data_IF_242806421862
#
_entry.id   IF_242806421862
#
_cell.length_a   1.000
_cell.length_b   1.000
_cell.length_c   1.000
_cell.angle_alpha   90.00
_cell.angle_beta   90.00
_cell.angle_gamma   90.00
#
_symmetry.space_group_name_H-M   'P 1'
#
loop_
_entity.id
_entity.type
_entity.pdbx_description
1 polymer ?
#
# COMPACT_ATOMS: atom_id res chain seq x y z
N UNK A 1 -1.30 -16.84 27.38
CA UNK A 1 0.17 -17.01 26.85
C UNK A 1 1.16 -15.64 27.22
N UNK A 2 2.25 -15.75 27.74
CA UNK A 2 3.46 -14.84 27.70
C UNK A 2 3.08 -14.09 26.27
N UNK A 3 3.13 -13.03 26.04
CA UNK A 3 2.80 -12.29 25.03
C UNK A 3 4.57 -12.57 24.06
N UNK A 4 4.29 -12.17 22.41
CA UNK A 4 5.22 -12.20 21.83
C UNK A 4 6.47 -12.25 22.41
N UNK A 5 7.24 -13.12 22.48
CA UNK A 5 8.36 -13.75 22.40
C UNK A 5 10.08 -12.24 22.29
N UNK A 6 10.37 -11.77 24.03
CA UNK A 6 10.63 -10.16 23.70
C UNK A 6 12.20 -10.47 22.49
N UNK A 7 12.34 -11.78 21.84
CA UNK A 7 13.98 -11.48 21.15
C UNK A 7 12.81 -11.76 19.16
N UNK A 8 11.70 -10.70 19.18
CA UNK A 8 11.39 -10.60 17.48
C UNK A 8 12.52 -10.04 17.21
N UNK A 9 13.18 -10.35 16.19
CA UNK A 9 14.06 -9.58 14.93
C UNK A 9 13.40 -9.06 14.43
N UNK A 10 14.33 -7.74 14.39
CA UNK A 10 13.25 -6.44 13.39
C UNK A 10 13.45 -7.42 11.92
N UNK A 11 12.63 -6.99 10.63
CA UNK A 11 12.16 -7.15 9.69
C UNK A 11 13.64 -6.98 8.55
N UNK A 12 14.21 -7.91 8.47
CA UNK A 12 15.49 -8.00 8.00
C UNK A 12 15.41 -8.35 6.19
N UNK A 13 16.42 -8.33 5.70
CA UNK A 13 16.66 -8.37 3.76
C UNK A 13 17.92 -8.55 3.73
N UNK A 14 18.05 -8.89 2.42
CA UNK A 14 19.14 -9.14 1.55
C UNK A 14 19.43 -8.36 0.94
N UNK A 15 18.17 -7.64 0.55
CA UNK A 15 18.54 -6.59 -0.76
C UNK A 15 18.72 -5.24 0.05
N UNK A 16 19.41 -4.50 -0.89
CA UNK A 16 20.08 -3.05 -0.28
C UNK A 16 19.97 -2.09 -1.58
N UNK A 17 20.54 -0.85 -1.89
CA UNK A 17 20.72 0.00 -2.44
C UNK A 17 19.42 0.39 -3.23
N UNK A 18 19.88 1.39 -4.72
CA UNK A 18 18.83 2.25 -5.09
C UNK A 18 17.76 1.35 -6.07
N UNK A 19 17.06 2.37 -7.26
CA UNK A 19 16.13 1.38 -8.39
C UNK A 19 17.28 1.92 -9.68
N UNK A 20 17.94 1.28 -10.19
CA UNK A 20 18.32 1.89 -11.73
C UNK A 20 17.46 0.84 -12.78
N UNK A 21 17.48 1.28 -13.34
CA UNK A 21 16.98 1.04 -15.41
C UNK A 21 17.04 -0.46 -15.39
N UNK A 22 18.83 -0.66 -15.55
CA UNK A 22 19.15 -2.15 -14.98
C UNK A 22 18.25 -3.27 -14.28
N UNK A 23 18.64 -2.87 -12.58
CA UNK A 23 17.83 -3.19 -12.04
C UNK A 23 16.32 -4.09 -11.85
N UNK A 24 15.48 -2.57 -12.80
CA UNK A 24 13.92 -3.05 -13.15
C UNK A 24 13.90 -3.74 -14.23
N UNK A 25 14.60 -3.52 -15.25
CA UNK A 25 14.61 -4.63 -16.64
C UNK A 25 14.52 -6.07 -16.29
N UNK A 26 15.61 -6.01 -15.10
CA UNK A 26 16.04 -7.44 -14.33
C UNK A 26 15.35 -8.57 -13.22
N UNK A 27 14.30 -7.09 -12.98
CA UNK A 27 13.03 -7.72 -12.15
C UNK A 27 12.83 -8.98 -12.38
N UNK A 28 13.07 -9.82 -11.61
CA UNK A 28 12.01 -11.61 -11.72
C UNK A 28 11.16 -10.81 -10.75
N UNK A 29 9.86 -11.12 -10.81
CA UNK A 29 8.37 -11.09 -10.41
C UNK A 29 8.03 -12.10 -10.51
N UNK A 30 7.22 -12.78 -9.71
CA UNK A 30 6.38 -13.62 -10.09
C UNK A 30 6.67 -14.91 -10.79
N UNK A 31 7.93 -14.79 -11.37
CA UNK A 31 8.47 -16.17 -11.77
C UNK A 31 9.05 -16.84 -11.10
N UNK A 32 9.07 -18.16 -11.62
CA UNK A 32 10.38 -19.59 -11.31
C UNK A 32 11.03 -19.50 -12.11
N UNK A 33 12.07 -20.25 -11.92
CA UNK A 33 13.21 -20.27 -12.60
C UNK A 33 13.45 -22.00 -13.28
N UNK A 34 12.82 -21.91 -14.17
CA UNK A 34 13.06 -23.07 -15.07
C UNK A 34 14.52 -22.87 -15.72
N UNK A 35 15.40 -24.01 -15.88
CA UNK A 35 15.91 -24.64 -17.09
C UNK A 35 17.53 -24.01 -15.90
N UNK A 36 17.78 -24.68 -14.99
CA UNK A 36 18.75 -25.93 -14.81
C UNK A 36 19.08 -26.32 -13.52
N UNK A 37 19.48 -28.15 -13.70
CA UNK A 37 19.38 -28.91 -12.84
C UNK A 37 20.36 -28.83 -11.46
N UNK A 38 20.52 -27.38 -10.91
CA UNK A 38 21.55 -27.41 -10.18
C UNK A 38 20.84 -26.65 -8.69
N UNK A 39 19.82 -25.86 -9.38
CA UNK A 39 19.46 -25.45 -7.69
C UNK A 39 17.66 -24.92 -7.48
N UNK A 40 17.54 -25.01 -6.40
CA UNK A 40 15.64 -25.43 -6.40
C UNK A 40 15.57 -23.49 -6.78
N UNK A 41 13.76 -23.74 -7.29
CA UNK A 41 13.30 -23.14 -8.33
C UNK A 41 12.77 -21.92 -7.06
N UNK A 42 13.48 -20.68 -6.90
CA UNK A 42 12.98 -19.44 -5.93
C UNK A 42 12.68 -18.67 -6.95
N UNK A 43 10.88 -18.63 -6.60
CA UNK A 43 10.20 -17.17 -6.31
C UNK A 43 10.50 -16.09 -6.28
N UNK A 44 9.85 -15.34 -6.63
CA UNK A 44 11.07 -13.78 -6.15
C UNK A 44 9.24 -13.36 -5.97
N UNK A 45 9.11 -12.54 -5.11
CA UNK A 45 8.42 -11.26 -4.45
C UNK A 45 8.59 -10.23 -4.46
N UNK A 46 7.86 -9.29 -4.26
CA UNK A 46 7.99 -7.86 -4.50
C UNK A 46 9.15 -7.71 -3.35
N UNK A 47 9.52 -7.72 -2.61
CA UNK A 47 10.68 -7.43 -1.01
C UNK A 47 11.53 -7.02 -1.76
N UNK A 48 12.36 -7.14 -2.84
CA UNK A 48 13.47 -6.68 -3.45
C UNK A 48 12.75 -5.02 -3.85
N UNK A 49 11.75 -5.01 -4.65
CA UNK A 49 10.99 -3.91 -5.13
C UNK A 49 10.55 -2.78 -4.09
N UNK A 50 10.29 -3.27 -2.68
CA UNK A 50 9.65 -2.63 -1.98
C UNK A 50 11.27 -1.68 -1.24
N UNK A 51 12.19 -2.61 -0.82
CA UNK A 51 13.14 -2.05 -0.13
C UNK A 51 14.06 -0.86 -1.64
N UNK A 52 14.23 -1.17 -2.61
CA UNK A 52 14.76 -0.12 -3.40
C UNK A 52 13.85 0.92 -3.92
N UNK A 53 13.00 0.50 -3.92
CA UNK A 53 11.67 1.48 -4.38
C UNK A 53 11.70 2.46 -2.71
N UNK A 54 11.83 2.20 -1.96
CA UNK A 54 11.44 3.28 -0.78
C UNK A 54 13.24 4.07 -1.03
N UNK A 55 13.81 2.91 -0.62
CA UNK A 55 15.20 3.87 -0.54
C UNK A 55 15.25 5.26 -1.61
N UNK A 56 14.98 4.31 -3.03
CA UNK A 56 14.91 5.78 -4.41
C UNK A 56 13.71 6.71 -3.93
N UNK A 57 12.73 6.81 -3.58
CA UNK A 57 11.98 7.55 -2.97
C UNK A 57 12.76 8.39 -1.95
N UNK A 58 13.36 8.10 -1.23
CA UNK A 58 13.82 8.64 0.61
C UNK A 58 15.22 9.27 -0.44
N UNK A 59 15.79 9.09 -1.48
CA UNK A 59 16.85 9.67 -1.68
C UNK A 59 16.97 10.91 -2.08
N UNK A 60 17.83 12.13 -2.54
CA UNK A 60 17.38 13.10 -2.75
C UNK A 60 18.29 13.61 -3.68
N UNK A 61 18.53 12.32 -4.76
CA UNK A 61 18.10 12.79 -6.09
C UNK A 61 17.49 13.76 -6.72
N UNK A 62 17.75 14.06 -8.27
CA UNK A 62 16.76 14.80 -9.12
C UNK A 62 15.42 14.17 -9.26
N UNK A 63 14.37 14.78 -9.23
CA UNK A 63 13.34 14.14 -9.82
C UNK A 63 12.86 13.46 -11.04
N UNK A 64 13.17 14.35 -12.13
CA UNK A 64 13.03 13.69 -13.32
C UNK A 64 13.67 12.60 -13.26
N UNK A 65 15.02 12.16 -12.79
CA UNK A 65 15.61 10.54 -12.80
C UNK A 65 14.88 9.61 -12.01
N UNK A 66 14.16 10.07 -10.83
CA UNK A 66 13.17 9.25 -10.39
C UNK A 66 12.28 9.21 -10.94
N UNK A 67 11.34 9.64 -11.23
CA UNK A 67 10.08 9.71 -12.61
C UNK A 67 10.26 8.61 -13.68
N UNK A 68 11.22 8.57 -14.28
CA UNK A 68 11.78 8.05 -15.17
C UNK A 68 11.76 6.54 -14.56
N UNK A 69 12.57 5.99 -13.67
CA UNK A 69 12.33 5.02 -12.98
C UNK A 69 11.25 4.40 -12.38
N UNK A 70 10.32 5.44 -11.79
CA UNK A 70 9.35 5.08 -11.00
C UNK A 70 8.04 4.87 -12.20
N UNK A 71 8.09 5.34 -13.22
CA UNK A 71 6.89 4.99 -14.77
C UNK A 71 7.90 3.83 -15.22
N UNK A 72 9.06 3.53 -15.19
CA UNK A 72 9.59 2.20 -15.91
C UNK A 72 9.15 1.07 -14.88
N UNK A 73 9.50 1.18 -13.64
CA UNK A 73 9.19 0.57 -12.45
C UNK A 73 7.68 0.31 -12.08
N UNK A 74 6.76 1.03 -12.26
CA UNK A 74 5.34 1.01 -12.72
C UNK A 74 4.96 -0.11 -13.78
N UNK A 75 4.96 0.34 -15.20
CA UNK A 75 5.01 -0.48 -15.99
C UNK A 75 5.62 -1.61 -15.73
N UNK A 76 6.76 -1.99 -15.46
CA UNK A 76 7.07 -3.53 -15.26
C UNK A 76 6.10 -4.26 -14.14
N UNK A 77 6.04 -4.11 -13.16
CA UNK A 77 4.89 -4.39 -11.81
C UNK A 77 3.21 -4.58 -11.94
N UNK A 78 2.95 -3.63 -13.07
CA UNK A 78 1.63 -3.71 -13.42
C UNK A 78 1.24 -4.46 -14.34
N UNK A 79 2.09 -5.24 -14.99
CA UNK A 79 2.49 -6.27 -16.34
C UNK A 79 2.92 -7.72 -15.69
N UNK A 80 3.54 -7.37 -14.63
CA UNK A 80 3.47 -9.34 -13.98
C UNK A 80 2.35 -9.62 -13.16
N UNK A 81 2.56 -10.70 -13.44
CA UNK A 81 1.63 -11.95 -13.24
C UNK A 81 2.35 -12.57 -11.72
N UNK A 82 1.37 -12.47 -10.81
CA UNK A 82 1.57 -13.17 -9.54
C UNK A 82 1.03 -13.77 -9.23
N UNK A 83 0.78 -14.80 -9.87
CA UNK A 83 -0.38 -16.26 -9.91
C UNK A 83 1.62 -17.23 -9.63
N UNK A 84 1.48 -17.73 -8.22
CA UNK A 84 1.84 -18.88 -7.68
C UNK A 84 2.14 -19.75 -8.88
N UNK A 85 3.01 -20.24 -9.76
CA UNK A 85 2.60 -21.67 -10.03
C UNK A 85 4.07 -21.99 -10.07
N UNK A 86 3.76 -22.70 -8.82
CA UNK A 86 4.66 -24.01 -8.37
C UNK A 86 4.85 -25.07 -9.04
N UNK A 87 4.79 -25.35 -10.02
CA UNK A 87 4.70 -26.10 -11.11
C UNK A 87 4.01 -27.73 -10.60
N UNK A 88 3.62 -27.61 -9.32
CA UNK A 88 2.99 -28.66 -8.32
C UNK A 88 1.82 -28.45 -9.25
N UNK A 89 1.08 -29.71 -10.18
CA UNK A 89 0.03 -29.66 -10.67
C UNK A 89 -1.16 -28.55 -10.33
N UNK A 90 -2.02 -27.93 -10.63
CA UNK A 90 -3.01 -27.04 -10.21
C UNK A 90 -3.87 -27.56 -8.96
N UNK A 91 -3.74 -28.28 -8.50
CA UNK A 91 -4.31 -29.42 -7.69
C UNK A 91 -4.09 -28.84 -6.41
N UNK A 92 -3.69 -27.10 -5.63
CA UNK A 92 -3.64 -27.07 -5.02
C UNK A 92 -3.02 -27.43 -3.51
N UNK A 93 -2.09 -28.54 -3.83
CA UNK A 93 -2.01 -29.91 -2.92
C UNK A 93 -0.35 -29.36 -2.16
N UNK A 94 -0.80 -28.23 -1.32
CA UNK A 94 0.13 -28.90 -0.37
C UNK A 94 -0.36 -30.43 0.78
N UNK A 95 -1.28 -30.27 0.23
CA UNK A 95 -1.88 -31.58 1.04
C UNK A 95 -2.46 -32.39 0.00
N UNK A 96 -2.32 -33.44 -0.27
CA UNK A 96 -2.82 -34.53 -1.84
C UNK A 96 -4.28 -34.55 -0.84
N UNK A 97 -5.36 -34.04 -1.59
CA UNK A 97 -7.28 -34.18 -1.32
C UNK A 97 -7.32 -35.12 -2.44
N UNK A 98 -7.72 -35.52 -3.02
CA UNK A 98 -7.46 -36.74 -3.93
C UNK A 98 -7.68 -37.83 -3.18
N UNK A 99 -7.14 -38.11 -2.85
CA UNK A 99 -7.06 -39.65 -1.42
C UNK A 99 -7.36 -38.76 -0.18
N UNK A 100 -8.39 -38.49 0.43
CA UNK A 100 -8.87 -37.97 1.71
C UNK A 100 -8.97 -39.43 2.16
N UNK A 101 -7.59 -39.23 2.81
CA UNK A 101 -7.56 -40.89 3.69
C UNK A 101 -7.49 -40.26 5.05
N UNK A 102 -7.21 -38.84 5.51
CA UNK A 102 -7.40 -38.36 6.71
C UNK A 102 -8.73 -38.34 7.18
N UNK A 103 -9.29 -39.51 7.54
CA UNK A 103 -10.46 -39.64 8.38
C UNK A 103 -10.45 -38.94 9.83
N UNK A 104 -11.00 -37.85 9.86
CA UNK A 104 -11.14 -36.78 11.41
C UNK A 104 -12.27 -37.66 11.68
N UNK A 105 -11.85 -38.22 13.45
CA UNK A 105 -12.65 -38.50 14.11
C UNK A 105 -13.78 -37.42 14.48
N UNK A 106 -14.92 -37.17 14.59
CA UNK A 106 -15.53 -36.43 15.07
C UNK A 106 -15.89 -36.35 16.04
N UNK A 107 -15.16 -35.51 17.11
CA UNK A 107 -14.93 -35.45 18.27
C UNK A 107 -16.10 -35.18 18.99
N UNK A 108 -16.42 -35.25 20.54
CA UNK A 108 -17.70 -35.24 21.54
C UNK A 108 -17.28 -33.82 22.03
N UNK A 109 -18.50 -32.91 21.71
CA UNK A 109 -18.95 -31.89 22.34
C UNK A 109 -20.20 -31.93 23.49
N UNK A 110 -19.25 -31.08 24.27
CA UNK A 110 -20.04 -30.94 25.74
C UNK A 110 -20.57 -29.27 25.59
N UNK A 111 -20.07 -28.56 24.47
CA UNK A 111 -20.45 -27.20 24.51
C UNK A 111 -21.11 -26.90 23.31
N UNK A 112 -22.27 -26.55 22.69
CA UNK A 112 -22.78 -26.20 21.45
C UNK A 112 -22.00 -25.19 20.82
N UNK A 113 -21.34 -23.74 21.24
CA UNK A 113 -20.42 -23.14 20.38
C UNK A 113 -19.34 -23.91 19.67
N UNK A 114 -18.15 -24.04 20.42
CA UNK A 114 -17.12 -25.53 19.88
C UNK A 114 -18.04 -26.72 18.94
N UNK A 115 -19.39 -26.85 19.28
CA UNK A 115 -19.69 -27.90 18.07
C UNK A 115 -20.06 -27.40 16.85
N UNK A 116 -20.54 -25.72 17.23
CA UNK A 116 -21.16 -25.07 15.62
C UNK A 116 -20.00 -24.60 15.18
N UNK A 117 -18.67 -23.97 15.78
CA UNK A 117 -17.46 -23.78 15.25
C UNK A 117 -17.02 -25.15 14.43
N UNK A 118 -17.07 -26.11 14.97
CA UNK A 118 -16.27 -27.15 14.26
C UNK A 118 -17.04 -27.87 13.02
N UNK A 119 -18.41 -28.01 13.13
CA UNK A 119 -18.93 -27.81 11.71
C UNK A 119 -19.25 -27.15 10.92
N UNK A 120 -18.64 -25.57 11.28
CA UNK A 120 -18.55 -24.30 10.22
C UNK A 120 -16.71 -24.35 9.95
N UNK A 121 -15.86 -24.84 10.45
CA UNK A 121 -14.51 -25.58 10.00
C UNK A 121 -14.94 -26.99 9.24
N UNK A 122 -15.39 -27.79 9.69
CA UNK A 122 -15.24 -28.72 8.64
C UNK A 122 -16.22 -28.60 7.70
N UNK A 123 -17.25 -27.83 6.95
CA UNK A 123 -17.41 -27.25 6.21
C UNK A 123 -16.56 -26.61 5.27
N UNK A 124 -15.80 -25.70 5.72
CA UNK A 124 -14.93 -24.99 5.21
C UNK A 124 -13.88 -26.01 4.46
N UNK A 125 -13.68 -26.79 5.37
CA UNK A 125 -12.44 -27.90 5.00
C UNK A 125 -12.60 -28.54 3.75
N UNK A 126 -14.26 -29.23 3.74
CA UNK A 126 -14.49 -29.69 2.74
C UNK A 126 -15.23 -29.53 1.50
N UNK A 127 -15.56 -28.16 1.72
CA UNK A 127 -15.72 -27.15 0.51
C UNK A 127 -14.44 -27.01 -0.56
N UNK A 128 -15.21 -26.62 -1.83
CA UNK A 128 -14.71 -26.49 -3.33
C UNK A 128 -13.44 -25.52 -3.12
N UNK A 129 -12.33 -25.23 -1.88
CA UNK A 129 -11.78 -24.33 -1.42
C UNK A 129 -11.87 -22.85 -2.22
N UNK A 130 -13.24 -22.29 -1.66
CA UNK A 130 -13.28 -20.76 -1.78
C UNK A 130 -12.93 -20.00 -1.09
N UNK A 131 -11.78 -19.39 -1.49
CA UNK A 131 -11.04 -18.39 -0.03
C UNK A 131 -12.19 -17.16 -0.22
N UNK A 132 -13.39 -16.85 -0.81
CA UNK A 132 -14.28 -15.80 -0.14
C UNK A 132 -14.67 -16.40 0.82
N UNK A 133 -15.36 -17.03 0.94
CA UNK A 133 -16.01 -17.68 1.97
C UNK A 133 -15.49 -18.00 2.96
N UNK A 134 -13.68 -18.16 2.90
CA UNK A 134 -13.12 -18.61 3.79
C UNK A 134 -12.90 -17.55 4.73
N UNK A 135 -12.37 -16.23 4.42
CA UNK A 135 -11.95 -14.61 4.52
C UNK A 135 -13.25 -14.10 5.10
N UNK A 136 -14.71 -14.26 4.88
CA UNK A 136 -15.73 -13.82 5.25
C UNK A 136 -15.99 -14.96 6.93
N UNK A 137 -15.93 -16.13 6.59
CA UNK A 137 -16.14 -16.89 8.12
C UNK A 137 -14.49 -16.41 9.31
N UNK A 138 -13.71 -16.29 8.38
CA UNK A 138 -12.18 -16.26 9.29
C UNK A 138 -12.38 -14.99 10.18
N UNK A 139 -13.38 -13.58 9.71
CA UNK A 139 -13.06 -12.36 9.91
C UNK A 139 -13.71 -12.84 11.42
N UNK A 140 -14.93 -13.87 11.37
CA UNK A 140 -15.52 -13.89 12.86
C UNK A 140 -14.54 -14.35 13.77
N UNK A 141 -13.14 -15.44 13.08
CA UNK A 141 -12.74 -15.96 14.32
C UNK A 141 -11.31 -15.87 14.39
N UNK A 142 -10.84 -14.57 13.61
CA UNK A 142 -9.92 -13.96 13.86
C UNK A 142 -9.93 -13.27 15.46
N UNK A 143 -10.92 -13.45 16.28
CA UNK A 143 -10.91 -13.28 17.42
C UNK A 143 -11.15 -13.87 18.18
N UNK A 144 -11.12 -15.62 17.94
CA UNK A 144 -11.62 -16.44 18.57
C UNK A 144 -10.43 -16.71 19.91
N UNK A 145 -9.61 -16.92 19.36
CA UNK A 145 -8.15 -16.76 19.79
C UNK A 145 -7.94 -16.03 20.99
N UNK A 146 -8.57 -14.67 21.23
CA UNK A 146 -8.20 -13.88 22.03
C UNK A 146 -8.93 -14.34 22.76
N UNK A 147 -10.61 -13.97 22.41
CA UNK A 147 -12.00 -14.67 23.40
C UNK A 147 -11.45 -16.18 24.22
N UNK A 148 -10.82 -16.94 23.76
CA UNK A 148 -10.65 -18.37 24.54
C UNK A 148 -9.17 -17.79 25.09
N UNK A 149 -8.66 -17.40 25.19
CA UNK A 149 -7.33 -16.64 25.99
C UNK A 149 -7.97 -15.79 27.19
N UNK A 150 -9.10 -14.81 26.61
CA UNK A 150 -9.66 -14.09 28.16
C UNK A 150 -10.92 -14.72 28.79
N UNK A 151 -11.51 -15.95 28.32
CA UNK A 151 -11.92 -17.12 29.31
C UNK A 151 -10.99 -18.19 29.34
N UNK A 152 -9.65 -17.94 29.48
CA UNK A 152 -9.21 -19.23 30.06
C UNK A 152 -9.12 -20.44 29.42
N UNK A 153 -9.42 -20.80 28.44
CA UNK A 153 -10.34 -21.72 27.29
C UNK A 153 -9.15 -22.36 26.43
N UNK A 154 -9.12 -23.39 27.04
CA UNK A 154 -8.11 -24.31 26.03
C UNK A 154 -8.89 -24.96 24.48
N UNK A 155 -8.53 -24.58 23.32
CA UNK A 155 -9.23 -25.29 22.15
C UNK A 155 -9.15 -26.66 22.37
N UNK A 156 -10.83 -26.88 21.53
CA UNK A 156 -10.19 -28.55 21.37
C UNK A 156 -9.43 -28.76 19.97
N UNK A 157 -8.76 -29.68 20.73
CA UNK A 157 -7.32 -30.07 19.57
C UNK A 157 -8.18 -30.10 18.09
N UNK A 158 -8.81 -31.37 17.94
CA UNK A 158 -9.44 -31.69 16.52
C UNK A 158 -10.03 -30.13 15.99
N UNK A 159 -11.03 -29.13 15.93
CA UNK A 159 -11.44 -28.02 15.85
C UNK A 159 -10.04 -27.16 15.32
N UNK A 160 -8.49 -26.94 16.53
CA UNK A 160 -7.95 -26.50 16.21
C UNK A 160 -6.95 -26.98 15.00
N UNK A 161 -6.87 -28.43 14.72
CA UNK A 161 -6.40 -28.70 13.90
C UNK A 161 -6.77 -28.56 12.53
N UNK A 162 -8.26 -28.45 12.33
CA UNK A 162 -9.23 -28.29 11.06
C UNK A 162 -8.65 -27.09 10.57
N UNK A 163 -9.02 -26.29 11.64
CA UNK A 163 -8.76 -24.74 11.19
C UNK A 163 -7.42 -24.34 11.20
N UNK A 164 -6.37 -25.13 11.45
CA UNK A 164 -4.34 -25.01 11.01
C UNK A 164 -4.87 -25.51 9.33
N UNK A 165 -4.93 -26.35 9.14
CA UNK A 165 -5.67 -27.12 7.79
C UNK A 165 -5.90 -25.76 6.69
N UNK A 166 -7.06 -25.25 7.38
CA UNK A 166 -7.99 -24.72 6.64
C UNK A 166 -6.86 -23.14 6.42
N UNK A 167 -6.11 -22.99 7.11
CA UNK A 167 -5.01 -21.50 7.11
C UNK A 167 -3.81 -21.92 5.76
N UNK A 168 -3.63 -23.23 5.89
CA UNK A 168 -2.50 -23.90 5.22
C UNK A 168 -3.02 -23.98 3.98
N UNK A 169 -4.38 -24.46 3.99
CA UNK A 169 -4.52 -24.84 2.24
C UNK A 169 -4.79 -23.23 1.39
N UNK A 170 -5.32 -22.39 2.24
CA UNK A 170 -5.06 -20.84 1.72
C UNK A 170 -3.89 -20.24 1.60
N UNK A 171 -2.69 -20.68 2.34
CA UNK A 171 -1.87 -20.28 2.66
C UNK A 171 -1.09 -19.40 1.17
N UNK A 172 -0.54 -19.93 0.37
CA UNK A 172 -0.40 -18.96 -1.13
C UNK A 172 -1.41 -18.31 -1.57
N UNK A 173 -3.00 -18.52 -1.54
CA UNK A 173 -3.66 -17.62 -1.79
C UNK A 173 -3.48 -16.49 -1.06
N UNK A 174 -3.50 -16.18 0.54
CA UNK A 174 -2.85 -15.23 1.16
C UNK A 174 -1.92 -14.44 0.69
N UNK A 175 -0.41 -15.05 0.41
CA UNK A 175 0.62 -14.44 -0.30
C UNK A 175 0.18 -13.61 -1.84
N UNK A 176 -0.11 -14.30 -2.39
CA UNK A 176 -0.75 -13.89 -3.63
C UNK A 176 -1.55 -12.68 -3.31
N UNK A 177 -2.73 -12.89 -2.82
CA UNK A 177 -3.61 -11.18 -1.65
C UNK A 177 -2.74 -10.30 -1.46
N UNK A 178 -1.32 -10.50 -0.68
CA UNK A 178 -0.96 -9.41 -0.04
C UNK A 178 0.06 -8.80 -1.30
N UNK A 179 0.48 -9.93 -1.97
CA UNK A 179 1.68 -9.29 -3.31
C UNK A 179 0.30 -8.39 -4.00
N UNK A 180 -0.33 -8.79 -4.15
CA UNK A 180 -1.17 -8.01 -4.98
C UNK A 180 -1.68 -6.35 -4.59
N UNK A 181 -2.19 -6.38 -3.24
CA UNK A 181 -1.90 -5.37 -2.50
C UNK A 181 -0.93 -4.74 -2.55
N UNK A 182 0.57 -4.80 -2.06
CA UNK A 182 1.63 -4.39 -2.03
C UNK A 182 1.69 -3.58 -3.29
N UNK A 183 1.89 -4.79 -4.54
CA UNK A 183 1.59 -3.66 -5.68
C UNK A 183 0.58 -2.53 -6.10
N UNK A 184 -0.60 -2.85 -5.95
CA UNK A 184 -1.39 -1.69 -5.48
C UNK A 184 -0.97 -0.45 -5.37
N UNK A 185 -0.26 -0.38 -3.63
CA UNK A 185 0.29 0.62 -3.15
C UNK A 185 1.39 1.17 -3.54
N UNK A 186 2.31 0.30 -4.07
CA UNK A 186 3.56 0.71 -4.63
C UNK A 186 3.18 2.08 -6.15
N UNK A 187 2.28 1.28 -6.71
CA UNK A 187 1.86 1.65 -7.91
C UNK A 187 0.84 3.27 -7.47
N UNK A 188 0.44 3.30 -6.56
CA UNK A 188 -0.63 4.46 -6.12
C UNK A 188 -0.11 5.16 -5.34
N UNK A 189 1.33 4.79 -4.84
CA UNK A 189 2.31 5.82 -3.91
C UNK A 189 3.25 6.54 -5.15
N UNK A 190 3.67 5.50 -6.33
CA UNK A 190 4.03 6.64 -7.80
C UNK A 190 3.28 7.33 -8.83
N UNK A 191 1.56 7.41 -8.70
CA UNK A 191 1.15 8.21 -8.84
C UNK A 191 0.56 9.13 -8.19
N UNK A 192 0.67 9.33 -7.18
CA UNK A 192 0.77 10.58 -6.07
C UNK A 192 2.17 11.37 -6.39
N UNK A 193 3.36 10.56 -6.22
CA UNK A 193 4.34 11.29 -6.09
C UNK A 193 4.06 12.51 -7.57
N UNK A 194 4.34 11.66 -8.67
CA UNK A 194 4.36 12.23 -10.27
C UNK A 194 3.35 13.34 -9.98
N UNK A 195 1.85 13.07 -9.94
CA UNK A 195 1.02 14.08 -9.66
C UNK A 195 1.45 15.38 -8.99
N UNK A 196 2.13 15.02 -7.90
CA UNK A 196 2.33 15.91 -6.65
C UNK A 196 3.39 17.09 -7.30
N UNK A 197 4.55 16.27 -7.72
CA UNK A 197 5.33 17.15 -9.14
C UNK A 197 4.70 18.01 -9.88
N UNK A 198 4.07 17.15 -10.46
CA UNK A 198 3.48 18.05 -12.15
C UNK A 198 2.28 19.15 -11.57
N UNK A 199 1.93 18.59 -10.92
CA UNK A 199 0.61 19.77 -9.96
C UNK A 199 1.12 20.84 -9.25
N UNK A 200 2.48 20.96 -8.63
CA UNK A 200 3.16 22.14 -8.13
C UNK A 200 4.06 22.76 -9.03
N UNK A 201 4.17 22.04 -10.42
CA UNK A 201 5.50 22.48 -10.83
C UNK A 201 4.60 23.49 -12.24
N UNK A 202 3.08 23.34 -12.52
CA UNK A 202 1.82 24.20 -12.92
C UNK A 202 1.22 25.45 -12.87
N UNK A 203 1.46 25.18 -10.76
CA UNK A 203 1.28 26.19 -10.29
C UNK A 203 1.63 27.25 -10.01
N UNK A 204 3.55 26.78 -9.89
CA UNK A 204 4.25 27.58 -10.40
C UNK A 204 4.64 28.62 -11.39
N UNK A 205 4.83 27.60 -12.72
CA UNK A 205 4.55 28.32 -14.35
C UNK A 205 3.76 29.39 -14.20
N UNK A 206 2.42 29.14 -13.53
CA UNK A 206 1.22 30.52 -13.49
C UNK A 206 1.59 31.19 -12.37
N UNK A 207 2.30 31.23 -11.59
CA UNK A 207 2.59 32.02 -10.47
C UNK A 207 3.87 33.20 -10.96
N UNK A 208 4.43 32.30 -11.47
CA UNK A 208 6.00 32.82 -12.37
C UNK A 208 5.24 34.01 -13.22
N UNK A 209 4.09 33.99 -14.30
CA UNK A 209 4.19 34.09 -15.32
C UNK A 209 3.11 35.70 -14.81
N UNK A 210 2.39 35.56 -13.81
CA UNK A 210 1.48 36.55 -12.64
C UNK A 210 3.03 37.53 -12.01
N UNK A 211 3.79 36.87 -11.54
CA UNK A 211 5.29 37.84 -11.11
C UNK A 211 5.61 38.43 -12.06
N UNK A 212 5.56 38.44 -13.01
CA UNK A 212 6.16 38.82 -14.39
C UNK A 212 5.51 39.93 -14.96
N UNK A 213 4.05 39.85 -14.85
CA UNK A 213 3.63 41.04 -14.75
C UNK A 213 2.72 42.25 -14.25
N UNK A 214 3.31 41.84 -12.69
CA UNK A 214 3.43 42.37 -11.74
C UNK A 214 4.53 43.22 -11.42
N UNK A 215 5.69 42.66 -11.68
CA UNK A 215 6.91 43.61 -12.09
C UNK A 215 7.07 44.72 -13.26
N UNK A 216 6.44 44.37 -14.66
CA UNK A 216 5.96 44.86 -15.65
C UNK A 216 4.64 46.23 -15.19
N UNK A 217 3.88 45.80 -14.46
CA UNK A 217 2.93 46.96 -13.75
C UNK A 217 3.97 47.67 -13.36
N UNK A 218 4.31 47.64 -11.70
CA UNK A 218 5.21 48.45 -11.06
C UNK A 218 5.85 49.23 -11.94
N UNK A 219 7.15 48.56 -13.20
CA UNK A 219 7.57 49.25 -14.13
C UNK A 219 7.19 50.44 -14.49
N UNK A 220 6.06 50.09 -15.10
CA UNK A 220 5.50 51.13 -15.55
C UNK A 220 4.90 52.95 -14.81
N UNK A 221 4.15 52.11 -13.64
CA UNK A 221 3.93 53.23 -12.61
C UNK A 221 4.97 53.95 -12.35
N UNK A 222 6.30 53.28 -11.55
CA UNK A 222 7.43 54.10 -11.33
C UNK A 222 7.74 55.34 -12.83
N UNK A 223 7.74 54.87 -13.90
CA UNK A 223 8.15 55.84 -15.20
C UNK A 223 7.38 56.63 -14.93
N UNK A 224 6.38 56.44 -14.58
CA UNK A 224 4.87 57.57 -14.50
C UNK A 224 5.08 58.73 -13.26
N UNK A 225 5.90 58.28 -12.21
CA UNK A 225 6.13 58.87 -11.20
C UNK A 225 7.42 60.01 -11.54
N UNK A 226 8.37 59.47 -12.19
CA UNK A 226 9.45 60.14 -12.61
C UNK A 226 9.05 61.04 -13.85
N UNK A 227 8.01 60.95 -14.90
CA UNK A 227 7.57 61.90 -15.55
C UNK A 227 6.59 63.21 -14.84
N UNK A 228 6.59 63.90 -13.90
CA UNK A 228 5.57 64.71 -13.52
C UNK A 228 5.75 66.22 -13.62
N UNK A 229 6.59 65.99 -15.42
CA UNK A 229 6.56 67.49 -15.67
C UNK A 229 6.02 67.68 -17.20
N UNK A 230 5.65 66.77 -17.99
CA UNK A 230 5.38 67.45 -19.49
C UNK A 230 3.70 66.60 -20.66
N UNK A 231 3.35 67.15 -20.42
CA UNK A 231 1.60 66.74 -21.26
C UNK A 231 0.96 65.68 -21.07
N UNK A 232 -0.40 66.20 -21.17
CA UNK A 232 -1.73 65.15 -20.48
C UNK A 232 -1.99 64.49 -21.33
N UNK A 233 -1.81 64.16 -22.96
CA UNK A 233 -2.01 63.01 -24.09
C UNK A 233 -1.28 61.95 -23.72
N UNK A 234 0.31 61.83 -23.29
CA UNK A 234 0.57 60.79 -23.04
C UNK A 234 0.24 59.57 -21.98
N UNK A 235 -0.34 60.33 -21.21
CA UNK A 235 -1.19 59.79 -19.44
C UNK A 235 -2.12 58.60 -20.26
N UNK A 236 -2.80 59.20 -20.97
CA UNK A 236 -4.34 58.14 -21.42
C UNK A 236 -3.97 56.72 -22.03
N UNK A 237 -2.56 56.61 -22.96
CA UNK A 237 -2.29 55.40 -23.42
C UNK A 237 -1.47 54.49 -22.18
N UNK A 238 -1.00 55.29 -21.77
CA UNK A 238 -0.33 54.42 -20.69
C UNK A 238 -1.17 54.36 -19.59
N UNK A 239 -2.34 54.85 -19.11
CA UNK A 239 -3.44 54.47 -18.21
C UNK A 239 -3.70 53.39 -19.28
N UNK A 240 -4.11 53.28 -20.03
CA UNK A 240 -4.90 51.72 -20.96
C UNK A 240 -3.79 50.79 -20.84
N UNK A 241 -2.46 50.65 -21.13
CA UNK A 241 -1.69 49.82 -20.56
C UNK A 241 -1.76 49.01 -19.51
N UNK A 242 -1.41 50.02 -18.02
CA UNK A 242 -1.80 49.61 -16.94
C UNK A 242 -3.45 48.39 -16.45
N UNK A 243 -4.17 49.10 -17.18
CA UNK A 243 -5.48 48.75 -17.03
C UNK A 243 -5.57 47.20 -17.55
N UNK A 244 -4.65 47.37 -18.98
CA UNK A 244 -4.68 46.05 -20.03
C UNK A 244 -4.03 45.17 -19.35
N UNK A 245 -3.07 45.39 -18.40
CA UNK A 245 -2.20 44.38 -17.83
C UNK A 245 -2.87 44.33 -16.16
N UNK A 246 -3.34 45.05 -15.19
CA UNK A 246 -4.08 44.50 -14.44
C UNK A 246 -5.39 43.45 -14.84
N UNK A 247 -6.09 43.93 -15.76
CA UNK A 247 -6.96 42.90 -16.89
C UNK A 247 -6.60 41.73 -16.80
N UNK A 248 -5.31 41.45 -17.52
CA UNK A 248 -4.95 39.90 -17.29
C UNK A 248 -4.14 39.31 -16.02
N UNK A 249 -3.58 39.96 -15.07
CA UNK A 249 -3.85 39.70 -13.98
C UNK A 249 -4.67 39.18 -13.39
N UNK A 250 -5.88 40.35 -12.87
CA UNK A 250 -7.09 39.37 -12.57
C UNK A 250 -7.30 38.23 -13.12
N UNK A 251 -7.14 37.81 -14.49
CA UNK A 251 -7.97 36.65 -15.00
C UNK A 251 -6.52 35.77 -14.75
N UNK A 252 -5.40 35.35 -14.71
CA UNK A 252 -4.43 34.66 -14.83
C UNK A 252 -4.56 34.47 -13.10
N UNK A 253 -5.09 35.21 -12.12
CA UNK A 253 -5.13 34.99 -11.02
C UNK A 253 -6.39 33.85 -10.77
N UNK A 254 -7.60 33.86 -11.40
CA UNK A 254 -8.75 33.42 -11.47
C UNK A 254 -8.35 31.89 -12.27
N UNK A 255 -7.22 32.28 -13.02
CA UNK A 255 -7.29 30.89 -13.57
C UNK A 255 -6.09 29.57 -12.54
N UNK A 256 -5.27 30.69 -12.08
CA UNK A 256 -4.17 30.16 -10.73
C UNK A 256 -5.21 29.40 -9.73
N UNK A 257 -6.43 29.63 -9.81
CA UNK A 257 -7.21 29.95 -8.42
C UNK A 257 -7.75 28.28 -8.99
N UNK A 258 -8.62 28.48 -10.22
CA UNK A 258 -9.14 26.86 -10.92
C UNK A 258 -7.80 25.81 -10.37
N UNK A 259 -6.98 26.17 -11.31
CA UNK A 259 -5.74 25.12 -11.31
C UNK A 259 -5.26 24.59 -10.30
N UNK A 260 -5.36 25.59 -9.36
CA UNK A 260 -5.27 25.00 -7.51
C UNK A 260 -6.44 23.66 -7.08
N UNK A 261 -7.74 24.55 -7.12
CA UNK A 261 -8.71 23.62 -7.13
C UNK A 261 -8.76 22.00 -7.51
N UNK A 262 -8.81 22.45 -8.67
CA UNK A 262 -8.43 20.94 -9.82
C UNK A 262 -7.58 19.96 -9.49
N UNK A 263 -5.87 20.74 -8.76
CA UNK A 263 -4.90 20.00 -8.29
C UNK A 263 -5.07 19.30 -7.15
N UNK A 264 -5.75 20.08 -6.20
CA UNK A 264 -6.29 19.66 -4.93
C UNK A 264 -7.15 18.50 -5.06
N UNK A 265 -7.70 18.63 -6.35
CA UNK A 265 -8.81 17.24 -6.13
C UNK A 265 -7.98 16.06 -6.84
N UNK A 266 -7.17 15.97 -7.60
CA UNK A 266 -6.30 15.29 -8.39
C UNK A 266 -5.49 14.47 -6.94
N UNK A 267 -4.79 15.12 -6.13
CA UNK A 267 -4.43 14.89 -4.93
C UNK A 267 -5.18 13.98 -3.98
N UNK A 268 -6.08 14.52 -3.70
CA UNK A 268 -6.99 14.22 -3.11
C UNK A 268 -7.30 12.68 -3.60
N UNK A 269 -7.96 12.14 -4.78
CA UNK A 269 -8.26 11.46 -5.16
C UNK A 269 -7.16 10.12 -5.17
N UNK A 270 -5.55 10.64 -5.48
CA UNK A 270 -4.69 9.62 -5.38
C UNK A 270 -4.42 9.45 -3.91
N UNK A 271 -4.33 9.93 -2.66
CA UNK A 271 -4.42 10.21 -1.11
C UNK A 271 -5.66 9.14 -1.10
N UNK A 272 -6.60 9.10 -1.31
CA UNK A 272 -7.76 8.08 -0.64
C UNK A 272 -7.36 6.80 -1.33
N UNK A 273 -7.00 6.80 -3.13
CA UNK A 273 -6.84 5.68 -3.49
C UNK A 273 -5.62 4.87 -2.40
N UNK A 274 -4.62 5.23 -1.95
CA UNK A 274 -3.65 5.09 -1.57
C UNK A 274 -3.83 4.39 -0.13
N UNK A 275 -4.87 5.08 0.94
CA UNK A 275 -5.53 4.98 1.71
C UNK A 275 -6.61 3.37 1.59
N UNK A 276 -7.06 3.34 0.67
CA UNK A 276 -7.93 1.84 0.41
C UNK A 276 -7.39 1.27 0.22
N UNK A 277 -6.25 1.07 -0.39
CA UNK A 277 -5.33 -0.54 -0.88
C UNK A 277 -4.54 -0.05 0.68
N UNK A 278 -4.10 0.87 1.53
CA UNK A 278 -3.62 0.74 2.99
C UNK A 278 -4.21 0.07 4.07
N UNK A 279 -5.85 0.07 3.94
CA UNK A 279 -6.90 -0.25 4.74
C UNK A 279 -7.05 -1.72 5.04
N UNK A 280 -6.70 -1.89 3.80
CA UNK A 280 -6.97 -3.66 3.07
C UNK A 280 -5.79 -4.54 3.17
N UNK A 281 -4.80 -3.82 3.14
CA UNK A 281 -3.15 -4.20 3.35
C UNK A 281 -3.40 -4.20 4.92
N UNK A 282 -3.70 -3.43 5.99
CA UNK A 282 -3.31 -3.33 7.25
C UNK A 282 -4.51 -4.12 8.01
N UNK A 283 -5.13 -4.79 7.06
CA UNK A 283 -5.86 -5.82 7.81
C UNK A 283 -5.88 -6.98 8.14
N UNK A 284 -5.87 -7.18 9.74
CA UNK A 284 -5.25 -8.46 9.95
C UNK A 284 -5.47 -9.63 9.56
N UNK A 285 -6.59 -10.11 9.22
CA UNK A 285 -7.56 -11.33 8.32
C UNK A 285 -6.55 -11.75 7.43
N UNK A 286 -5.44 -11.06 6.52
CA UNK A 286 -4.34 -11.55 5.32
C UNK A 286 -2.93 -11.57 5.78
N UNK A 287 -2.66 -11.33 7.32
CA UNK A 287 -1.71 -11.61 7.77
C UNK A 287 -1.79 -12.22 9.33
N UNK A 288 -2.64 -12.45 10.05
CA UNK A 288 -2.57 -13.13 11.14
C UNK A 288 -2.28 -14.85 11.36
N UNK A 289 -1.23 -15.63 11.24
CA UNK A 289 -1.35 -16.87 11.59
C UNK A 289 -1.38 -17.18 12.76
N UNK A 290 -2.50 -18.60 13.19
CA UNK A 290 -2.31 -18.75 14.79
C UNK A 290 -1.16 -20.26 15.02
N UNK A 291 -0.20 -19.92 14.09
CA UNK A 291 1.34 -20.52 14.57
C UNK A 291 1.63 -19.10 15.65
N UNK A 292 1.39 -19.30 16.96
CA UNK A 292 1.64 -18.46 18.13
C UNK A 292 2.92 -18.00 17.98
N UNK A 293 4.01 -18.64 17.32
CA UNK A 293 5.13 -17.36 16.96
C UNK A 293 5.01 -16.34 15.81
N UNK A 294 4.55 -16.34 15.01
CA UNK A 294 4.33 -15.70 13.64
C UNK A 294 3.13 -14.87 13.38
N UNK A 295 2.73 -13.29 13.12
CA UNK A 295 1.79 -12.49 12.87
C UNK A 295 1.25 -12.32 11.51
N UNK A 296 2.55 -12.51 10.69
CA UNK A 296 2.51 -12.14 9.58
C UNK A 296 2.93 -13.00 8.81
N UNK A 297 2.06 -13.79 7.33
CA UNK A 297 2.77 -14.53 6.16
C UNK A 297 3.86 -14.04 5.56
N UNK A 298 4.88 -14.73 6.08
CA UNK A 298 6.38 -14.67 5.45
C UNK A 298 6.68 -15.76 4.85
N UNK A 299 7.11 -15.66 3.41
CA UNK A 299 7.78 -17.28 3.11
C UNK A 299 9.27 -16.71 2.02
N UNK A 300 10.09 -16.96 2.90
CA UNK A 300 11.58 -16.55 2.55
C UNK A 300 11.83 -17.37 1.55
N UNK A 301 11.56 -18.29 1.20
CA UNK A 301 11.85 -19.36 0.05
C UNK A 301 10.95 -18.56 -1.53
N UNK A 302 10.01 -18.02 -1.29
CA UNK A 302 9.15 -17.54 -2.22
C UNK A 302 9.74 -15.70 -2.16
N UNK A 303 11.07 -15.18 -1.40
CA UNK A 303 11.16 -13.63 -0.95
C UNK A 303 9.64 -13.12 -0.76
N UNK A 304 9.22 -13.62 -0.02
CA UNK A 304 7.55 -12.49 0.50
C UNK A 304 7.66 -12.59 2.00
N UNK A 305 7.61 -11.06 2.43
CA UNK A 305 8.33 -10.44 3.72
C UNK A 305 7.32 -9.96 3.99
N UNK A 306 6.00 -10.33 4.46
CA UNK A 306 5.12 -9.26 4.90
C UNK A 306 5.00 -8.48 5.82
N UNK A 307 5.84 -8.74 6.88
CA UNK A 307 6.21 -8.21 8.10
C UNK A 307 7.35 -7.15 7.49
N UNK A 308 8.24 -6.81 6.73
CA UNK A 308 8.67 -5.40 6.08
C UNK A 308 7.87 -4.78 5.19
N UNK A 309 7.33 -5.37 4.26
CA UNK A 309 6.09 -4.92 3.32
C UNK A 309 5.30 -3.58 4.36
N UNK A 310 4.67 -4.64 5.91
CA UNK A 310 3.78 -3.50 6.71
C UNK A 310 4.74 -2.41 6.84
N UNK A 311 5.74 -2.66 7.72
CA UNK A 311 6.73 -1.89 7.89
C UNK A 311 6.75 -0.49 7.24
N UNK A 312 7.04 -0.96 5.96
CA UNK A 312 7.40 0.23 4.92
C UNK A 312 6.61 1.19 4.52
N UNK A 313 5.36 0.50 4.32
CA UNK A 313 3.94 1.35 4.13
C UNK A 313 3.78 2.06 5.64
N UNK A 314 3.64 1.64 6.58
CA UNK A 314 3.43 2.45 7.80
C UNK A 314 4.36 3.32 7.81
N UNK A 315 5.55 3.30 7.99
CA UNK A 315 6.42 4.31 7.75
C UNK A 315 5.84 5.28 6.72
N UNK A 316 5.70 4.62 5.61
CA UNK A 316 5.45 6.26 4.44
C UNK A 316 4.21 6.69 5.34
N UNK A 317 2.78 6.08 5.54
CA UNK A 317 1.84 6.72 6.13
C UNK A 317 1.74 7.55 6.82
N UNK A 318 2.78 7.48 8.10
CA UNK A 318 3.30 8.17 9.14
C UNK A 318 3.74 9.09 8.94
N UNK A 319 4.94 9.38 7.98
CA UNK A 319 5.92 10.12 7.56
C UNK A 319 5.49 11.41 6.60
N UNK A 320 4.09 10.56 5.49
CA UNK A 320 4.29 11.45 4.37
C UNK A 320 2.40 11.96 4.04
N UNK A 321 1.98 10.71 4.54
CA UNK A 321 0.68 10.56 4.25
C UNK A 321 -0.29 11.46 5.62
N UNK A 322 -0.25 10.83 6.55
CA UNK A 322 -1.04 11.34 7.71
C UNK A 322 -1.73 13.01 7.95
N UNK A 323 -0.76 13.74 7.61
CA UNK A 323 -1.10 15.42 7.60
C UNK A 323 -2.06 15.70 6.60
N UNK A 324 -1.76 15.05 5.23
CA UNK A 324 -2.07 14.88 4.16
C UNK A 324 -4.10 14.49 4.30
N UNK A 325 -4.37 13.11 5.09
CA UNK A 325 -5.59 13.03 5.23
C UNK A 325 -6.46 14.20 5.71
N UNK A 326 -5.46 14.94 6.95
CA UNK A 326 -6.64 15.63 7.59
C UNK A 326 -6.76 16.83 6.85
N UNK A 327 -5.42 17.34 6.18
CA UNK A 327 -5.47 18.65 4.92
C UNK A 327 -7.10 18.08 3.93
N UNK A 328 -6.78 16.83 3.42
CA UNK A 328 -7.76 16.69 2.81
C UNK A 328 -9.42 16.38 3.00
N UNK A 329 -9.64 15.87 4.47
CA UNK A 329 -10.59 15.19 4.73
C UNK A 329 -10.77 14.51 4.38
N UNK A 330 -10.25 12.85 4.46
CA UNK A 330 -10.07 11.49 4.08
C UNK A 330 -9.46 11.20 5.80
N UNK A 331 -10.55 10.24 6.13
CA UNK A 331 -10.97 9.38 7.17
C UNK A 331 -9.05 8.41 7.05
N UNK A 332 -8.29 8.04 8.52
CA UNK A 332 -7.09 7.35 8.46
C UNK A 332 -7.48 5.93 7.57
N UNK A 333 -6.70 5.26 7.02
CA UNK A 333 -6.92 3.89 6.69
C UNK A 333 -6.94 2.85 7.69
N UNK A 334 -6.57 3.37 9.29
CA UNK A 334 -7.18 3.00 10.60
C UNK A 334 -8.51 3.01 10.58
N UNK A 335 -9.04 4.39 10.78
CA UNK A 335 -10.69 4.72 11.24
C UNK A 335 -11.63 3.44 10.87
N UNK A 336 -11.68 2.75 9.00
CA UNK A 336 -12.52 2.07 8.19
C UNK A 336 -12.11 0.72 9.18
N UNK A 337 -11.17 0.28 9.65
CA UNK A 337 -10.70 -1.15 10.70
C UNK A 337 -11.91 -0.78 12.18
N UNK A 338 -12.93 -2.15 12.55
CA UNK A 338 -13.08 -2.14 13.36
C UNK A 338 -12.07 -2.23 14.71
N UNK A 339 -12.78 -1.29 15.80
CA UNK A 339 -12.19 -1.30 17.36
C UNK A 339 -11.22 -2.67 17.14
N UNK A 340 -11.76 -4.00 17.59
CA UNK A 340 -10.93 -5.34 17.79
C UNK A 340 -10.11 -5.03 16.85
N UNK A 341 -10.13 -5.28 15.19
CA UNK A 341 -9.12 -4.83 14.58
C UNK A 341 -7.82 -3.54 14.60
N UNK A 342 -7.83 -3.08 15.27
CA UNK A 342 -7.15 -2.21 15.49
C UNK A 342 -6.61 -2.16 17.20
N UNK A 343 -7.45 -3.12 18.24
CA UNK A 343 -6.53 -3.52 18.72
C UNK A 343 -5.54 -4.62 18.84
N UNK A 344 -5.53 -5.41 17.31
CA UNK A 344 -4.78 -6.33 17.41
C UNK A 344 -4.13 -5.69 16.15
N UNK A 345 -3.79 -4.98 15.57
CA UNK A 345 -2.85 -4.04 14.81
C UNK A 345 -1.35 -3.93 15.98
N UNK A 346 -2.36 -3.18 17.24
CA UNK A 346 -1.63 -2.25 18.03
C UNK A 346 -0.92 -3.36 18.98
N UNK A 347 -1.80 -4.84 19.37
CA UNK A 347 -0.98 -5.64 20.40
C UNK A 347 0.31 -6.76 19.69
N UNK A 348 -0.05 -6.64 18.32
CA UNK A 348 0.18 -7.95 17.87
C UNK A 348 1.68 -7.31 16.00
N UNK A 349 1.00 -6.40 15.62
CA UNK A 349 1.44 -5.92 14.45
C UNK A 349 2.73 -4.97 15.18
N UNK A 350 2.02 -3.79 15.35
CA UNK A 350 2.77 -2.53 16.26
C UNK A 350 4.33 -2.95 16.67
N UNK A 351 4.32 -3.94 17.76
CA UNK A 351 5.79 -4.46 18.73
C UNK A 351 6.68 -5.06 17.64
N UNK A 352 6.13 -5.87 16.68
CA UNK A 352 7.43 -6.01 15.63
C UNK A 352 7.89 -5.54 14.33
N UNK A 353 7.66 -3.84 14.24
CA UNK A 353 8.10 -3.18 13.61
C UNK A 353 9.23 -1.99 14.43
#
# INVERSE_FOLDING_TARGET
MKGLSKNFKKPQTKYNGFLTKEIIQNLKIGQIKGETNEKPDEYFGLEEVIVKFFNTLENKDNFEKKEQLFLLLKQKIETTDFKLNLEIKDDKEYVSQKDAKIKIEDPIFNDQSDRDFYIEQKELFESDKDLNKFLEKKKKYLFLEEKFINEEKQWNPVIKLIFQLNMARFHLDFIQATQNMSKNIIVSIINYIINFEKTKKQEEEKQAEINILLREKERIELKIKEKTSEKSNKNDEITRKIEEISQKIINLNGILEQLKQKNLQILKNNVRKICDFLTNFFDPIYHYSMKSDYVFQNESDLRVNNQLAFSKFFSFFTKNLKEKLTKYGIESPFAILEEEKTKLIEKYFLPLI
#
